data_IF_050563113291
#
_entry.id   IF_050563113291
#
_cell.length_a   1.000
_cell.length_b   1.000
_cell.length_c   1.000
_cell.angle_alpha   90.00
_cell.angle_beta   90.00
_cell.angle_gamma   90.00
#
_symmetry.space_group_name_H-M   'P 1'
#
loop_
_entity.id
_entity.type
_entity.pdbx_description
1 polymer ?
#
# COMPACT_ATOMS: atom_id res chain seq x y z
N UNK A 1 -27.12 -2.69 21.01
CA UNK A 1 -25.35 -3.45 21.09
C UNK A 1 -25.38 -4.80 21.65
N UNK A 2 -25.86 -5.64 20.85
CA UNK A 2 -25.58 -7.02 21.29
C UNK A 2 -23.93 -7.64 20.04
N UNK A 3 -23.57 -7.99 21.11
CA UNK A 3 -21.49 -8.97 20.51
C UNK A 3 -22.38 -10.32 20.17
N UNK A 4 -22.14 -10.60 19.50
CA UNK A 4 -21.88 -11.92 18.93
C UNK A 4 -20.97 -12.33 19.09
N UNK A 5 -20.76 -13.58 19.61
CA UNK A 5 -19.16 -14.19 20.28
C UNK A 5 -19.07 -14.99 18.87
N UNK A 6 -17.79 -15.19 18.40
CA UNK A 6 -18.00 -16.20 17.50
C UNK A 6 -17.14 -17.85 18.02
N UNK A 7 -17.91 -18.52 17.77
CA UNK A 7 -17.72 -20.16 18.27
C UNK A 7 -16.95 -20.79 16.97
N UNK A 8 -16.09 -21.23 16.65
CA UNK A 8 -15.49 -21.96 16.01
C UNK A 8 -16.22 -23.70 15.45
N UNK A 9 -16.57 -23.86 13.97
CA UNK A 9 -17.17 -24.82 13.45
C UNK A 9 -18.83 -24.72 13.76
N UNK A 10 -19.48 -24.17 13.15
CA UNK A 10 -21.08 -24.62 12.25
C UNK A 10 -21.00 -23.40 10.83
N UNK A 11 -21.33 -24.09 10.00
CA UNK A 11 -21.95 -23.32 9.19
C UNK A 11 -22.65 -21.96 9.85
N UNK A 12 -22.02 -20.86 8.83
CA UNK A 12 -22.90 -19.64 9.42
C UNK A 12 -23.52 -19.01 8.37
N UNK A 13 -24.80 -20.05 8.82
CA UNK A 13 -25.94 -19.03 8.31
C UNK A 13 -26.37 -17.83 8.63
N UNK A 14 -25.95 -16.94 8.00
CA UNK A 14 -26.56 -15.57 7.99
C UNK A 14 -27.79 -15.60 7.18
N UNK A 15 -28.90 -15.93 7.84
CA UNK A 15 -30.51 -15.87 7.76
C UNK A 15 -30.89 -14.85 7.69
N UNK A 16 -31.08 -14.14 6.10
CA UNK A 16 -31.74 -12.70 6.39
C UNK A 16 -33.18 -13.30 5.84
N UNK A 17 -33.72 -13.05 6.72
CA UNK A 17 -35.34 -13.27 6.49
C UNK A 17 -35.30 -11.87 5.62
N UNK A 18 -35.48 -12.02 4.97
CA UNK A 18 -36.34 -10.60 3.71
C UNK A 18 -37.59 -11.40 4.24
N UNK A 19 -39.01 -11.18 4.98
CA UNK A 19 -39.91 -11.74 4.77
C UNK A 19 -41.00 -11.09 6.25
N UNK A 20 -42.24 -10.27 6.09
CA UNK A 20 -43.30 -9.97 7.25
C UNK A 20 -44.20 -11.32 6.78
N UNK A 21 -44.46 -11.52 7.49
CA UNK A 21 -45.70 -12.92 8.51
C UNK A 21 -46.30 -13.88 7.51
N UNK A 22 -46.02 -14.54 8.32
CA UNK A 22 -47.12 -16.03 7.99
C UNK A 22 -48.01 -16.49 6.70
N UNK A 23 -47.66 -17.04 6.28
CA UNK A 23 -49.07 -18.08 5.57
C UNK A 23 -48.27 -19.29 5.02
N UNK A 24 -48.80 -20.73 5.47
CA UNK A 24 -48.32 -22.08 5.62
C UNK A 24 -48.48 -23.21 4.21
N UNK A 25 -47.82 -22.15 3.42
CA UNK A 25 -46.96 -22.98 2.21
C UNK A 25 -45.89 -22.22 0.99
N UNK A 26 -44.72 -21.64 2.37
CA UNK A 26 -43.66 -20.98 1.43
C UNK A 26 -42.65 -22.21 0.77
N UNK A 27 -42.79 -21.99 0.03
CA UNK A 27 -41.98 -22.62 -0.81
C UNK A 27 -40.22 -21.78 -0.81
N UNK A 28 -39.20 -23.09 0.33
CA UNK A 28 -37.84 -22.20 0.78
C UNK A 28 -36.97 -21.68 -0.60
N UNK A 29 -36.41 -21.12 -0.79
CA UNK A 29 -35.35 -20.68 -2.02
C UNK A 29 -34.41 -20.57 -1.16
N UNK A 30 -33.10 -21.21 -1.33
CA UNK A 30 -31.75 -21.07 -0.91
C UNK A 30 -31.31 -20.70 -2.15
N UNK A 31 -30.37 -19.47 -1.54
CA UNK A 31 -29.54 -18.95 -3.08
C UNK A 31 -27.87 -18.75 -2.00
N UNK A 32 -27.20 -19.52 -2.90
CA UNK A 32 -25.97 -20.05 -2.47
C UNK A 32 -24.89 -18.64 -3.30
N UNK A 33 -24.68 -17.33 -2.24
CA UNK A 33 -23.56 -16.25 -2.47
C UNK A 33 -21.73 -16.46 -1.70
N UNK A 34 -20.97 -16.00 -3.02
CA UNK A 34 -20.12 -15.14 -1.72
C UNK A 34 -19.87 -14.31 -1.04
N UNK A 35 -18.77 -14.24 0.02
CA UNK A 35 -18.54 -13.48 0.88
C UNK A 35 -18.88 -11.92 0.29
N UNK A 36 -18.48 -11.43 -0.15
CA UNK A 36 -18.17 -9.91 -0.78
C UNK A 36 -20.22 -9.64 -0.92
N UNK A 37 -20.31 -10.81 -2.13
CA UNK A 37 -21.82 -10.55 -2.64
C UNK A 37 -22.97 -9.82 -1.23
N UNK A 38 -22.93 -11.10 0.08
CA UNK A 38 -23.86 -11.12 1.08
C UNK A 38 -23.25 -9.38 1.99
N UNK A 39 -22.11 -9.40 1.95
CA UNK A 39 -21.82 -7.78 2.77
C UNK A 39 -22.45 -6.56 1.78
N UNK A 40 -21.96 -6.87 0.38
CA UNK A 40 -22.41 -5.80 -0.64
C UNK A 40 -24.65 -5.71 -0.08
N UNK A 41 -24.94 -6.90 -0.03
CA UNK A 41 -26.55 -6.80 -0.02
C UNK A 41 -26.61 -6.54 1.19
N UNK A 42 -26.14 -6.78 2.84
CA UNK A 42 -26.51 -6.61 3.96
C UNK A 42 -25.93 -5.03 4.40
N UNK A 43 -25.18 -4.34 3.56
CA UNK A 43 -24.76 -3.10 3.45
C UNK A 43 -25.84 -2.30 2.98
N UNK A 44 -26.10 -1.53 4.54
CA UNK A 44 -27.26 -0.14 4.77
C UNK A 44 -27.07 0.74 3.39
N UNK A 45 -25.60 0.96 2.63
CA UNK A 45 -25.11 1.82 1.82
C UNK A 45 -24.98 1.32 0.71
N UNK A 46 -25.70 1.85 -0.64
CA UNK A 46 -25.27 0.87 -1.90
C UNK A 46 -24.51 1.70 -2.93
N UNK A 47 -23.57 1.36 -3.26
CA UNK A 47 -22.94 2.27 -4.33
C UNK A 47 -22.76 1.55 -5.69
N UNK A 48 -23.06 0.73 -5.65
CA UNK A 48 -23.61 0.09 -7.35
C UNK A 48 -25.16 -0.33 -7.33
N UNK A 49 -25.32 0.02 -9.16
CA UNK A 49 -26.60 0.08 -9.23
C UNK A 49 -27.20 -1.51 -9.23
N UNK A 50 -26.40 -2.40 -9.69
CA UNK A 50 -26.84 -3.71 -10.01
C UNK A 50 -26.86 -4.42 -8.39
N UNK A 51 -26.02 -3.65 -7.54
CA UNK A 51 -26.55 -4.63 -5.95
C UNK A 51 -28.17 -3.68 -5.63
N UNK A 52 -28.07 -2.04 -5.96
CA UNK A 52 -29.54 -1.92 -5.63
C UNK A 52 -30.70 -2.46 -6.31
N UNK A 53 -30.41 -2.84 -7.82
CA UNK A 53 -31.77 -3.67 -8.57
C UNK A 53 -31.21 -5.03 -7.63
N UNK A 54 -30.56 -5.99 -7.70
CA UNK A 54 -30.47 -7.00 -6.81
C UNK A 54 -31.26 -7.01 -5.37
N UNK A 55 -30.97 -5.91 -4.68
CA UNK A 55 -31.67 -5.96 -3.42
C UNK A 55 -33.40 -5.63 -3.57
N UNK A 56 -33.71 -5.02 -4.54
CA UNK A 56 -35.32 -4.46 -4.92
C UNK A 56 -35.69 -6.19 -5.51
N UNK A 57 -35.24 -6.92 -6.45
CA UNK A 57 -35.72 -8.20 -7.26
C UNK A 57 -35.49 -9.06 -5.98
N UNK A 58 -35.21 -9.08 -4.87
CA UNK A 58 -34.73 -9.40 -4.03
C UNK A 58 -36.38 -9.82 -2.73
N UNK A 59 -36.28 -8.20 -2.77
CA UNK A 59 -37.39 -7.73 -1.63
C UNK A 59 -38.83 -8.37 -2.70
N UNK A 60 -38.93 -8.06 -4.38
CA UNK A 60 -39.93 -8.14 -4.90
C UNK A 60 -39.92 -9.63 -4.60
N UNK A 61 -38.95 -10.77 -4.60
CA UNK A 61 -39.55 -12.37 -4.71
C UNK A 61 -39.63 -12.70 -3.57
N UNK A 62 -39.41 -11.60 -2.36
CA UNK A 62 -39.76 -11.98 -1.11
C UNK A 62 -41.16 -11.80 -0.74
N UNK A 63 -41.70 -10.86 -1.43
CA UNK A 63 -43.26 -11.17 -0.98
C UNK A 63 -44.22 -12.61 -1.85
N UNK A 64 -43.56 -13.49 -2.32
CA UNK A 64 -43.59 -15.14 -2.81
C UNK A 64 -43.42 -15.84 -2.19
N UNK A 65 -42.20 -15.82 -1.39
CA UNK A 65 -41.33 -16.77 -0.91
C UNK A 65 -40.25 -16.25 0.07
N UNK A 66 -40.24 -17.50 0.87
CA UNK A 66 -38.98 -17.24 1.98
C UNK A 66 -37.41 -17.52 1.48
N UNK A 67 -37.28 -16.21 1.04
CA UNK A 67 -35.85 -16.65 0.41
C UNK A 67 -34.64 -16.40 1.33
N UNK A 68 -33.74 -17.51 1.63
CA UNK A 68 -32.68 -17.62 2.39
C UNK A 68 -31.44 -17.47 1.68
N UNK A 69 -30.68 -16.60 1.88
CA UNK A 69 -29.52 -16.28 1.56
C UNK A 69 -28.17 -16.94 2.08
N UNK A 70 -27.35 -17.53 1.99
CA UNK A 70 -26.55 -18.42 2.20
C UNK A 70 -25.32 -18.21 1.93
N UNK A 71 -24.31 -17.90 2.92
CA UNK A 71 -22.71 -17.70 2.17
C UNK A 71 -21.96 -19.34 2.03
N UNK A 72 -21.22 -19.42 1.04
CA UNK A 72 -20.33 -20.48 0.74
C UNK A 72 -18.99 -20.48 0.51
N UNK A 73 -18.39 -20.74 0.97
CA UNK A 73 -16.78 -20.92 0.93
C UNK A 73 -16.58 -21.25 -0.57
N UNK A 74 -15.57 -20.34 -1.72
CA UNK A 74 -15.32 -20.83 -2.77
C UNK A 74 -14.32 -21.95 -2.59
N UNK A 75 -13.47 -22.81 -3.70
CA UNK A 75 -13.14 -23.72 -3.62
C UNK A 75 -13.26 -25.06 -2.73
N UNK A 76 -14.11 -25.51 -2.29
CA UNK A 76 -14.71 -26.53 -1.35
C UNK A 76 -15.38 -27.67 -1.84
N UNK A 77 -15.39 -27.61 -3.42
CA UNK A 77 -15.99 -28.73 -4.30
C UNK A 77 -17.47 -28.72 -3.64
N UNK A 78 -18.19 -27.91 -3.60
CA UNK A 78 -19.44 -27.53 -3.61
C UNK A 78 -20.55 -27.70 -5.12
N UNK A 79 -20.84 -28.91 -5.09
CA UNK A 79 -21.68 -28.95 -5.70
C UNK A 79 -22.24 -27.46 -7.23
N UNK A 80 -23.08 -27.13 -6.18
CA UNK A 80 -23.74 -25.83 -6.68
C UNK A 80 -22.92 -24.79 -6.81
N UNK A 81 -22.07 -23.95 -6.14
CA UNK A 81 -20.76 -23.20 -6.31
C UNK A 81 -19.98 -23.50 -7.38
N UNK A 82 -19.44 -24.44 -7.71
CA UNK A 82 -18.52 -24.74 -8.51
C UNK A 82 -19.23 -24.77 -10.21
N UNK A 83 -20.60 -25.26 -10.27
CA UNK A 83 -20.81 -25.04 -11.54
C UNK A 83 -21.63 -23.72 -11.82
N UNK A 84 -21.69 -22.92 -10.55
CA UNK A 84 -22.41 -21.37 -10.73
C UNK A 84 -20.91 -20.95 -11.32
N UNK A 85 -19.68 -20.88 -11.01
CA UNK A 85 -18.53 -20.57 -11.03
C UNK A 85 -17.94 -20.97 -12.68
N UNK A 86 -18.26 -22.49 -13.00
CA UNK A 86 -18.17 -23.03 -14.37
C UNK A 86 -19.11 -22.18 -15.43
N UNK A 87 -20.19 -21.72 -15.04
CA UNK A 87 -21.30 -20.84 -16.03
C UNK A 87 -20.94 -19.75 -16.21
N UNK A 88 -20.32 -19.35 -15.28
CA UNK A 88 -20.07 -17.79 -15.13
C UNK A 88 -18.30 -17.59 -16.27
N UNK A 89 -18.24 -18.27 -15.82
CA UNK A 89 -16.63 -18.39 -16.59
C UNK A 89 -16.79 -18.79 -18.00
N UNK A 90 -17.82 -19.38 -18.85
CA UNK A 90 -18.68 -19.93 -19.91
C UNK A 90 -19.20 -18.57 -20.42
N UNK A 91 -19.94 -17.70 -19.33
CA UNK A 91 -20.28 -16.16 -19.98
C UNK A 91 -19.46 -15.25 -20.07
N UNK A 92 -17.90 -15.46 -19.91
CA UNK A 92 -17.10 -14.54 -20.18
C UNK A 92 -16.29 -15.09 -21.39
N UNK A 93 -16.78 -16.11 -22.32
CA UNK A 93 -16.32 -15.75 -23.24
C UNK A 93 -17.39 -15.92 -24.32
N UNK A 94 -18.58 -15.69 -24.12
CA UNK A 94 -20.06 -15.13 -24.87
C UNK A 94 -19.66 -13.55 -25.83
N UNK A 95 -20.27 -13.38 -26.61
CA UNK A 95 -20.24 -12.57 -27.30
C UNK A 95 -20.75 -11.06 -26.65
N UNK A 96 -19.73 -10.19 -26.31
CA UNK A 96 -20.37 -8.81 -25.83
C UNK A 96 -21.15 -7.78 -26.35
N UNK A 97 -21.82 -8.46 -27.50
CA UNK A 97 -22.81 -7.19 -28.40
C UNK A 97 -24.08 -7.36 -27.25
N UNK A 98 -24.25 -8.02 -26.72
CA UNK A 98 -25.73 -8.67 -26.24
C UNK A 98 -25.93 -8.47 -24.72
N UNK A 99 -24.60 -8.20 -23.94
CA UNK A 99 -23.90 -7.67 -22.33
C UNK A 99 -24.72 -6.04 -22.06
N UNK A 100 -25.30 -6.16 -21.06
CA UNK A 100 -25.76 -4.88 -20.35
C UNK A 100 -24.26 -4.21 -20.01
N UNK A 101 -24.02 -3.33 -20.22
CA UNK A 101 -23.05 -2.39 -19.90
C UNK A 101 -22.97 -1.98 -18.58
N UNK A 102 -22.03 -2.58 -17.84
CA UNK A 102 -21.97 -2.41 -16.15
C UNK A 102 -20.79 -1.52 -15.90
N UNK A 103 -21.02 -0.45 -15.50
CA UNK A 103 -20.31 0.74 -15.28
C UNK A 103 -18.89 -0.01 -14.71
N UNK A 104 -17.75 0.76 -14.89
CA UNK A 104 -16.36 0.40 -14.17
C UNK A 104 -16.33 0.83 -12.56
N UNK A 105 -15.61 -0.01 -11.79
CA UNK A 105 -16.10 0.26 -10.41
C UNK A 105 -15.30 1.40 -10.35
N UNK A 106 -15.31 2.29 -9.50
CA UNK A 106 -14.78 3.63 -9.20
C UNK A 106 -13.32 3.30 -8.64
N UNK A 107 -13.18 2.27 -7.99
CA UNK A 107 -12.06 1.42 -6.83
C UNK A 107 -11.21 0.95 -8.41
N UNK A 108 -11.66 0.51 -9.30
CA UNK A 108 -10.81 0.43 -10.65
C UNK A 108 -10.29 1.72 -10.97
N UNK A 109 -10.82 2.24 -11.40
CA UNK A 109 -10.64 3.84 -12.11
C UNK A 109 -9.79 4.18 -11.32
N UNK A 110 -9.44 4.61 -10.25
CA UNK A 110 -8.72 5.51 -9.25
C UNK A 110 -7.38 4.72 -9.09
N UNK A 111 -7.45 2.62 -8.98
CA UNK A 111 -6.38 2.24 -9.02
C UNK A 111 -5.73 2.48 -10.39
N UNK A 112 -6.59 2.56 -11.83
CA UNK A 112 -5.62 2.57 -13.12
C UNK A 112 -5.05 3.77 -12.90
N UNK A 113 -5.44 5.33 -12.76
CA UNK A 113 -5.22 6.17 -12.17
C UNK A 113 -3.40 6.48 -11.58
N UNK A 114 -3.86 6.07 -10.60
CA UNK A 114 -2.70 5.81 -9.54
C UNK A 114 -1.62 4.74 -9.88
N UNK A 115 -1.60 3.69 -10.66
CA UNK A 115 -1.03 2.98 -11.36
C UNK A 115 0.16 3.48 -12.63
N UNK A 116 -1.38 4.26 -13.32
CA UNK A 116 -0.37 4.97 -14.70
C UNK A 116 1.10 6.28 -14.01
N UNK A 117 0.23 6.87 -12.87
CA UNK A 117 1.26 8.37 -12.39
C UNK A 117 2.50 7.77 -12.09
N UNK A 118 2.17 6.23 -10.87
CA UNK A 118 3.31 5.70 -10.49
C UNK A 118 4.27 5.51 -11.58
N UNK A 119 3.69 4.51 -12.58
CA UNK A 119 4.39 4.35 -14.04
C UNK A 119 5.19 5.39 -14.47
N UNK A 120 4.29 6.44 -14.58
CA UNK A 120 5.26 7.82 -15.34
C UNK A 120 6.55 8.55 -14.23
N UNK A 121 6.49 8.54 -12.90
CA UNK A 121 6.87 8.68 -12.06
C UNK A 121 8.10 8.22 -11.77
N UNK A 122 8.66 6.57 -11.89
CA UNK A 122 9.44 5.82 -11.94
C UNK A 122 10.16 5.87 -13.53
N UNK A 123 9.26 5.61 -14.15
CA UNK A 123 10.04 6.36 -15.95
C UNK A 123 10.72 7.72 -15.75
N UNK A 124 10.37 9.51 -15.31
CA UNK A 124 10.86 10.02 -15.15
C UNK A 124 12.14 10.05 -14.09
N UNK A 125 12.13 9.22 -12.88
CA UNK A 125 13.20 9.26 -11.83
C UNK A 125 14.47 8.09 -12.57
N UNK A 126 13.84 7.09 -13.20
CA UNK A 126 15.51 6.67 -14.24
C UNK A 126 15.91 7.31 -15.45
N UNK A 127 15.59 8.64 -15.89
CA UNK A 127 15.75 8.88 -16.99
C UNK A 127 16.53 10.05 -16.26
N UNK A 128 16.36 10.96 -14.99
CA UNK A 128 17.32 12.22 -14.54
C UNK A 128 18.65 11.60 -14.51
N UNK A 129 19.41 12.28 -14.69
CA UNK A 129 20.91 11.99 -14.55
C UNK A 129 21.18 13.15 -12.82
N UNK A 130 20.23 13.96 -12.93
CA UNK A 130 20.43 14.66 -11.68
C UNK A 130 20.24 14.09 -10.30
N UNK A 131 20.04 14.54 -9.03
CA UNK A 131 19.81 14.31 -8.19
C UNK A 131 20.89 12.75 -7.47
N UNK A 132 21.89 12.89 -7.47
CA UNK A 132 22.84 11.70 -7.59
C UNK A 132 22.74 10.62 -6.31
N UNK A 133 22.72 11.65 -4.90
CA UNK A 133 22.75 11.12 -3.70
C UNK A 133 21.24 10.34 -3.40
N UNK A 134 20.21 10.79 -3.76
CA UNK A 134 19.14 10.71 -3.25
C UNK A 134 19.08 9.55 -4.41
N UNK A 135 19.05 9.55 -5.67
CA UNK A 135 19.07 7.99 -6.49
C UNK A 135 19.56 6.90 -6.30
N UNK A 136 21.04 6.85 -5.51
CA UNK A 136 22.04 6.47 -4.70
C UNK A 136 20.79 5.35 -3.55
N UNK A 137 20.30 6.40 -2.88
CA UNK A 137 19.12 6.13 -1.20
C UNK A 137 18.25 5.65 -1.68
N UNK A 138 17.84 5.99 -3.15
CA UNK A 138 16.11 6.07 -2.97
C UNK A 138 16.30 5.15 -4.65
N UNK A 139 16.55 4.42 -4.87
CA UNK A 139 16.93 3.94 -6.55
C UNK A 139 15.35 3.90 -7.48
N UNK A 140 14.52 3.55 -6.63
CA UNK A 140 13.43 3.23 -6.95
C UNK A 140 12.02 3.67 -6.26
N UNK A 141 10.52 3.55 -6.51
CA UNK A 141 9.63 4.18 -5.64
C UNK A 141 9.37 2.97 -4.63
N UNK A 142 9.19 3.50 -3.73
CA UNK A 142 8.95 2.19 -2.77
C UNK A 142 7.72 2.52 -1.63
N UNK A 143 6.59 2.09 -1.92
CA UNK A 143 5.42 2.75 -0.95
C UNK A 143 5.59 2.92 1.00
N UNK A 144 6.07 1.47 1.22
CA UNK A 144 6.39 1.67 2.54
C UNK A 144 7.64 1.81 3.02
N UNK A 145 8.50 2.44 2.21
CA UNK A 145 9.19 3.19 2.57
C UNK A 145 9.17 4.57 3.18
N UNK A 146 8.85 4.83 1.86
CA UNK A 146 7.94 6.56 1.77
C UNK A 146 7.16 6.68 3.00
N UNK A 147 6.13 5.61 3.27
CA UNK A 147 5.56 5.34 4.56
C UNK A 147 5.79 5.98 6.20
N UNK A 148 6.63 5.27 5.74
CA UNK A 148 7.81 5.44 6.80
C UNK A 148 8.82 6.80 7.18
N UNK A 149 8.88 7.05 5.87
CA UNK A 149 9.91 8.64 6.09
C UNK A 149 8.64 9.94 6.56
N UNK A 150 7.58 9.33 5.94
CA UNK A 150 6.69 10.53 6.17
C UNK A 150 5.55 10.47 7.57
N UNK A 151 6.18 9.43 8.19
CA UNK A 151 5.58 9.62 9.29
C UNK A 151 6.26 9.86 10.82
N UNK A 152 7.90 10.50 10.13
CA UNK A 152 8.45 10.55 10.74
C UNK A 152 8.02 11.71 11.71
N UNK A 153 8.67 12.86 12.54
CA UNK A 153 8.81 14.30 13.04
C UNK A 153 9.09 15.31 12.14
N UNK A 154 8.49 16.14 12.28
CA UNK A 154 9.34 17.07 11.38
C UNK A 154 10.73 17.75 11.35
N UNK A 155 10.75 17.89 12.43
CA UNK A 155 12.39 17.51 12.57
C UNK A 155 13.26 16.65 11.84
N UNK A 156 12.97 15.16 12.36
CA UNK A 156 13.44 14.03 11.27
C UNK A 156 14.02 13.77 9.98
N UNK A 157 12.70 14.50 9.87
CA UNK A 157 12.25 13.84 8.17
C UNK A 157 13.17 15.53 7.58
N UNK A 158 13.08 16.36 7.92
CA UNK A 158 13.81 17.39 7.44
C UNK A 158 15.42 16.91 7.30
N UNK A 159 15.90 16.96 8.69
CA UNK A 159 17.06 16.19 8.85
C UNK A 159 17.52 15.09 7.56
N UNK A 160 16.60 14.53 7.78
CA UNK A 160 17.09 13.14 7.04
C UNK A 160 16.79 13.54 5.42
N UNK A 161 15.93 14.17 5.15
CA UNK A 161 16.05 14.94 3.42
C UNK A 161 16.82 15.83 3.00
N UNK A 162 17.83 16.81 4.44
CA UNK A 162 18.60 17.21 3.52
C UNK A 162 19.90 16.29 3.27
N UNK A 163 20.16 15.44 4.05
CA UNK A 163 21.51 14.55 4.15
C UNK A 163 20.90 13.29 2.35
N UNK A 164 19.61 13.08 2.71
CA UNK A 164 19.07 12.45 1.45
C UNK A 164 19.33 13.25 -0.24
N UNK A 165 18.99 14.42 -0.10
CA UNK A 165 19.07 15.11 -1.23
C UNK A 165 20.37 15.61 -1.31
N UNK A 166 21.40 15.54 -0.34
CA UNK A 166 22.81 16.59 -0.54
C UNK A 166 22.37 17.81 -0.02
N UNK A 167 21.53 18.54 -0.10
CA UNK A 167 21.22 19.54 0.57
C UNK A 167 21.33 20.19 2.18
N UNK A 168 22.41 19.83 2.19
CA UNK A 168 22.92 19.91 3.50
C UNK A 168 23.21 20.98 3.86
N UNK A 169 23.48 22.15 4.62
CA UNK A 169 24.42 23.48 4.64
C UNK A 169 26.05 23.23 5.96
N UNK A 170 26.48 22.30 4.95
CA UNK A 170 27.93 22.07 5.32
C UNK A 170 28.91 21.54 4.56
N UNK A 171 30.30 21.63 4.67
CA UNK A 171 31.14 21.53 3.64
C UNK A 171 30.79 21.85 1.83
N UNK A 172 30.93 20.94 1.15
CA UNK A 172 30.61 21.55 -0.44
C UNK A 172 29.64 21.78 -1.02
N UNK A 173 28.32 21.30 -0.16
CA UNK A 173 26.71 22.63 -0.19
C UNK A 173 26.26 23.93 0.57
N UNK A 174 27.39 24.13 1.36
CA UNK A 174 27.51 25.89 2.02
C UNK A 174 28.27 25.96 0.89
N UNK A 175 29.10 25.91 0.25
CA UNK A 175 30.00 26.65 -0.15
C UNK A 175 29.74 26.75 -1.57
N UNK A 176 28.52 26.25 -2.49
CA UNK A 176 27.97 26.32 -3.58
C UNK A 176 27.06 27.41 -3.15
N UNK A 177 26.64 27.94 -2.05
CA UNK A 177 25.30 28.83 -1.47
C UNK A 177 26.02 29.78 -1.05
N UNK A 178 27.40 30.03 -1.14
CA UNK A 178 28.33 30.93 -0.52
C UNK A 178 28.23 31.20 0.74
N UNK A 179 27.92 30.40 1.83
CA UNK A 179 27.49 30.60 3.24
C UNK A 179 29.39 30.04 3.91
N UNK A 180 29.87 30.45 4.59
CA UNK A 180 30.94 30.27 5.64
C UNK A 180 30.72 28.27 5.62
N UNK A 181 31.63 27.97 4.94
CA UNK A 181 32.20 26.30 4.97
C UNK A 181 33.60 25.93 5.29
N UNK A 182 33.65 24.25 5.72
CA UNK A 182 35.15 23.78 5.94
C UNK A 182 35.58 22.73 4.02
N UNK A 183 36.85 23.40 4.03
CA UNK A 183 37.00 23.09 3.00
C UNK A 183 37.17 21.61 2.99
N UNK A 184 37.81 20.55 4.13
CA UNK A 184 37.47 19.43 4.74
C UNK A 184 36.61 18.77 5.39
N UNK A 185 36.97 17.82 5.65
CA UNK A 185 35.96 16.65 6.88
C UNK A 185 36.23 17.77 8.30
N UNK A 186 35.60 18.12 9.10
CA UNK A 186 35.87 18.07 10.22
C UNK A 186 35.79 16.77 11.46
N UNK A 187 35.00 15.85 11.16
CA UNK A 187 35.09 15.01 11.78
C UNK A 187 36.70 14.30 11.76
N UNK A 188 37.09 13.86 10.38
CA UNK A 188 38.41 13.03 10.25
C UNK A 188 39.38 14.29 10.34
N UNK A 189 39.43 15.69 10.19
CA UNK A 189 40.02 16.97 9.52
C UNK A 189 41.46 16.32 8.65
N UNK A 190 41.12 15.64 7.91
CA UNK A 190 42.01 14.77 6.90
C UNK A 190 41.57 15.90 5.29
N UNK A 191 42.79 16.77 5.65
CA UNK A 191 42.85 17.78 4.72
C UNK A 191 42.45 17.55 2.84
N UNK A 192 42.51 16.44 3.22
CA UNK A 192 42.44 15.01 1.35
C UNK A 192 41.12 14.76 1.28
N UNK A 193 40.33 15.32 2.20
CA UNK A 193 38.67 14.62 2.21
C UNK A 193 38.13 15.65 2.12
N UNK A 194 37.32 16.00 1.21
CA UNK A 194 36.06 16.86 1.10
C UNK A 194 34.74 16.77 2.07
N UNK A 195 34.06 17.58 2.91
CA UNK A 195 32.62 17.10 3.52
C UNK A 195 31.60 17.00 2.83
N UNK A 196 31.28 16.21 1.78
CA UNK A 196 30.28 15.24 1.18
C UNK A 196 29.25 14.42 1.91
N UNK A 197 28.37 14.00 1.66
CA UNK A 197 27.03 13.91 2.00
C UNK A 197 28.04 11.59 2.25
N UNK A 198 28.57 11.35 0.79
CA UNK A 198 29.32 9.96 0.75
C UNK A 198 30.47 9.75 1.85
N UNK A 199 31.33 10.96 2.05
CA UNK A 199 31.80 11.23 2.96
C UNK A 199 31.38 10.64 4.64
N UNK A 200 30.91 11.56 5.06
CA UNK A 200 29.89 11.26 6.24
C UNK A 200 29.58 9.71 6.32
N UNK A 201 28.59 9.18 5.08
CA UNK A 201 27.76 7.75 5.46
C UNK A 201 28.53 6.72 4.61
N UNK A 202 29.63 7.28 3.81
CA UNK A 202 30.07 5.78 3.75
C UNK A 202 31.65 5.42 3.90
N UNK A 203 32.67 6.58 4.20
CA UNK A 203 33.95 6.61 4.18
C UNK A 203 35.06 7.08 5.65
N UNK A 204 34.46 8.43 6.00
CA UNK A 204 34.70 9.01 6.93
C UNK A 204 35.29 8.16 7.91
N UNK A 205 36.74 8.24 7.70
CA UNK A 205 37.53 7.26 9.30
C UNK A 205 36.53 7.59 10.36
N UNK A 206 36.45 8.97 11.42
CA UNK A 206 36.40 9.31 12.18
C UNK A 206 35.23 9.12 12.69
N UNK A 207 34.10 8.46 11.49
CA UNK A 207 32.50 7.91 11.83
C UNK A 207 32.45 6.53 11.90
N UNK A 208 33.22 5.90 11.74
CA UNK A 208 33.53 4.36 11.03
C UNK A 208 32.97 3.29 12.34
N UNK A 209 32.80 3.67 13.38
CA UNK A 209 32.57 3.01 14.71
C UNK A 209 31.23 3.27 14.92
N UNK A 210 30.85 4.45 14.72
CA UNK A 210 29.12 4.70 14.68
C UNK A 210 28.63 4.48 13.49
N UNK A 211 29.23 4.38 12.31
CA UNK A 211 28.35 4.02 10.90
C UNK A 211 28.22 2.22 11.41
N UNK A 212 29.40 1.46 11.98
CA UNK A 212 29.59 -0.01 12.36
C UNK A 212 28.31 -0.01 13.39
N UNK A 213 28.16 0.52 14.31
CA UNK A 213 26.93 0.29 15.49
C UNK A 213 25.43 0.80 14.87
N UNK A 214 25.68 1.64 13.64
CA UNK A 214 24.24 2.15 13.54
C UNK A 214 23.81 1.12 12.07
N UNK A 215 24.62 1.50 11.19
CA UNK A 215 24.31 1.13 10.20
C UNK A 215 24.87 -0.11 9.40
N UNK A 216 25.55 -1.18 10.68
CA UNK A 216 26.32 -2.74 10.22
C UNK A 216 27.56 -2.67 9.77
N UNK A 217 28.17 -1.55 9.60
CA UNK A 217 29.52 -1.79 9.09
C UNK A 217 30.32 -0.26 8.42
N UNK A 218 31.48 -0.37 8.81
CA UNK A 218 32.44 0.63 9.27
C UNK A 218 32.67 1.37 8.11
N UNK A 219 32.61 0.76 6.45
CA UNK A 219 32.83 1.23 5.00
C UNK A 219 31.31 0.76 4.47
N UNK A 220 31.37 1.90 3.34
CA UNK A 220 30.45 1.35 2.16
C UNK A 220 31.29 1.63 1.06
N UNK A 221 31.31 1.16 0.30
CA UNK A 221 32.15 1.50 -1.38
C UNK A 221 30.82 2.64 -2.03
N UNK A 222 29.88 2.62 -1.94
CA UNK A 222 28.82 3.91 -2.29
C UNK A 222 27.81 3.77 -1.67
N UNK A 223 26.97 4.71 -2.24
CA UNK A 223 25.61 5.15 -1.50
C UNK A 223 24.34 4.11 -1.54
N UNK A 224 24.60 3.61 -2.52
CA UNK A 224 23.32 2.55 -2.70
C UNK A 224 23.19 1.33 -2.36
N UNK A 225 24.25 0.91 -1.47
CA UNK A 225 24.24 0.02 -0.30
C UNK A 225 23.72 -0.11 0.98
N UNK A 226 23.44 1.24 1.31
CA UNK A 226 22.49 2.01 2.20
C UNK A 226 20.53 2.09 1.44
N UNK A 227 20.33 1.63 0.54
CA UNK A 227 19.28 1.86 -0.18
C UNK A 227 18.31 1.25 0.75
N UNK A 228 18.56 0.08 1.00
CA UNK A 228 17.77 -1.12 2.35
C UNK A 228 18.13 -0.76 3.41
N UNK A 229 19.32 0.32 3.86
CA UNK A 229 19.33 0.91 5.57
C UNK A 229 17.40 1.16 6.36
N UNK A 230 17.31 0.68 7.06
CA UNK A 230 16.40 1.10 7.68
C UNK A 230 16.33 2.51 8.48
N UNK A 231 15.60 2.78 7.81
CA UNK A 231 15.43 4.79 8.15
C UNK A 231 15.69 4.83 9.79
N UNK A 232 15.41 5.06 10.83
CA UNK A 232 15.34 4.46 11.89
C UNK A 232 16.84 4.10 12.20
N UNK A 233 18.01 3.79 11.60
CA UNK A 233 19.17 3.51 11.73
C UNK A 233 19.78 4.43 11.45
N UNK A 234 19.35 4.83 10.10
CA UNK A 234 19.98 6.06 9.03
C UNK A 234 19.59 7.46 10.54
N UNK A 235 18.86 7.38 10.84
CA UNK A 235 18.33 8.71 11.79
C UNK A 235 19.55 8.58 12.99
N UNK A 236 19.42 7.52 13.75
CA UNK A 236 19.99 7.11 15.10
C UNK A 236 22.02 7.59 14.52
N UNK A 237 21.88 7.25 13.56
CA UNK A 237 23.55 7.25 13.05
C UNK A 237 23.95 8.84 12.82
N UNK A 238 22.99 9.32 11.93
CA UNK A 238 22.83 11.21 11.68
C UNK A 238 22.50 11.89 13.58
N UNK A 239 21.72 11.35 14.34
CA UNK A 239 21.93 12.25 15.40
C UNK A 239 23.15 11.32 16.12
N UNK A 240 24.06 10.47 15.99
CA UNK A 240 25.15 9.92 16.78
C UNK A 240 26.12 10.85 16.09
N UNK A 241 26.42 11.49 14.62
CA UNK A 241 27.23 11.95 14.34
C UNK A 241 27.34 13.12 15.46
N UNK A 242 26.60 14.32 16.05
CA UNK A 242 26.35 15.31 16.44
C UNK A 242 26.55 16.66 15.57
N UNK A 243 26.02 16.47 14.19
CA UNK A 243 25.66 17.75 13.18
C UNK A 243 24.70 17.87 13.16
N UNK A 244 23.28 17.45 13.32
CA UNK A 244 21.88 17.40 13.11
C UNK A 244 21.36 17.70 14.26
#
# INVERSE_FOLDING_TARGET
MQRYAISPIRYRYLKINIADTDSDTDTLTEVELNQAAILALNSYTTTSSLVEECKQELSRLSCLSVITLVWVPAHRDYYGNERADELARRGTALDISSVESVGIPLGSIKSGILRHFLRKSEERWRRLDTCRVARFLWPSYNEKRTMQLVALSRTDISRLLAVMTGHWLIGVHAGRLGLPFNHYCRSCKDRGKEETVFHLLCECPALAVRRRTFLGRHMFSDLGELSESRIGDLLKYLTATGWI
#
